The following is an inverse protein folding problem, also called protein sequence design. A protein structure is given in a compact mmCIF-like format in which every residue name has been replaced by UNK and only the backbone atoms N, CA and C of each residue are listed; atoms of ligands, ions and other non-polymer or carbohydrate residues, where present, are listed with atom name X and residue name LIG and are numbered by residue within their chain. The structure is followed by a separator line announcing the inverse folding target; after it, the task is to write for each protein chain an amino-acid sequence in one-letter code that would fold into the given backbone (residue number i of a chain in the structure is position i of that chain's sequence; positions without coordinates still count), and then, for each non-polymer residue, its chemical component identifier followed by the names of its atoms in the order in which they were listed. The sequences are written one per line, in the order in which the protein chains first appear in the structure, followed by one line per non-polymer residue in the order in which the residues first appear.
data_IF_847371200624
#
_entry.id   IF_847371200624
#
_cell.length_a   1.000
_cell.length_b   1.000
_cell.length_c   1.000
_cell.angle_alpha   90.00
_cell.angle_beta   90.00
_cell.angle_gamma   90.00
#
_symmetry.space_group_name_H-M   'P 1'
#
loop_
_entity.id
_entity.type
_entity.pdbx_description
1 polymer ?
#
# COMPACT_ATOMS: atom_id res chain seq x y z
N UNK A 1 1.66 13.73 9.87
CA UNK A 1 0.83 12.31 9.21
C UNK A 1 1.78 11.20 9.20
N UNK A 2 1.67 9.82 10.30
CA UNK A 2 3.29 8.91 9.98
C UNK A 2 2.20 7.96 8.91
N UNK A 3 3.44 8.23 7.65
CA UNK A 3 2.37 7.39 6.50
C UNK A 3 2.90 6.03 6.25
N UNK A 4 4.30 5.77 6.94
CA UNK A 4 4.55 4.32 7.15
C UNK A 4 3.94 3.72 7.72
N UNK A 5 3.76 3.98 9.12
CA UNK A 5 2.66 3.23 10.12
C UNK A 5 1.40 3.34 9.36
N UNK A 6 0.48 4.18 8.50
CA UNK A 6 -0.63 4.17 8.07
C UNK A 6 -0.79 3.06 7.07
N UNK A 7 0.76 3.02 6.53
CA UNK A 7 0.74 1.85 5.26
C UNK A 7 0.41 0.14 5.93
N UNK A 8 1.69 0.42 6.70
CA UNK A 8 1.62 -1.03 7.93
C UNK A 8 0.35 -1.60 8.08
N UNK A 9 -0.33 -0.23 8.87
CA UNK A 9 -1.45 -0.75 9.34
C UNK A 9 -2.71 -1.14 7.93
N UNK A 10 -2.41 -0.86 7.24
CA UNK A 10 -3.54 -1.41 5.85
C UNK A 10 -3.59 -2.17 5.59
N UNK A 11 -1.74 -2.84 5.51
CA UNK A 11 -1.23 -3.94 4.77
C UNK A 11 -1.18 -5.04 5.60
N UNK A 12 -1.20 -4.83 6.79
CA UNK A 12 -1.17 -5.77 8.08
C UNK A 12 -3.37 -6.16 8.05
N UNK A 13 -3.85 -5.22 8.21
CA UNK A 13 -4.94 -5.52 7.71
C UNK A 13 -5.54 -6.82 6.89
N UNK A 14 -4.81 -6.08 5.84
CA UNK A 14 -5.84 -6.98 4.81
C UNK A 14 -4.72 -8.32 4.81
N UNK A 15 -3.62 -8.48 4.53
CA UNK A 15 -3.29 -9.96 5.18
C UNK A 15 -3.15 -10.46 6.41
N UNK A 16 -3.61 -10.22 7.41
CA UNK A 16 -3.32 -10.53 8.36
C UNK A 16 -2.70 -10.78 9.00
N UNK A 17 -1.47 -10.37 8.74
CA UNK A 17 0.06 -10.98 9.50
C UNK A 17 0.48 -8.99 9.46
N UNK A 18 1.23 -8.78 10.71
CA UNK A 18 2.42 -7.55 10.52
C UNK A 18 3.20 -7.31 9.55
N UNK A 19 3.18 -6.38 9.20
CA UNK A 19 4.48 -5.79 8.46
C UNK A 19 5.41 -5.71 9.12
N UNK A 20 6.84 -6.37 8.84
CA UNK A 20 7.89 -6.03 9.75
C UNK A 20 9.18 -5.15 8.84
N UNK A 21 8.70 -5.20 7.49
CA UNK A 21 9.70 -4.58 6.47
C UNK A 21 9.00 -3.82 5.19
N UNK A 22 9.72 -2.79 4.79
CA UNK A 22 9.07 -2.12 3.80
C UNK A 22 9.86 -2.85 2.62
N UNK A 23 10.51 -3.70 2.68
CA UNK A 23 11.31 -4.50 1.42
C UNK A 23 10.46 -5.97 1.40
N UNK A 24 9.48 -6.30 2.37
CA UNK A 24 9.04 -8.15 1.83
C UNK A 24 7.75 -7.55 0.68
N UNK A 25 7.39 -8.28 0.07
CA UNK A 25 6.87 -7.96 -1.24
C UNK A 25 5.22 -8.60 -0.64
N UNK A 26 5.01 -7.99 -1.69
CA UNK A 26 3.01 -8.14 -1.32
C UNK A 26 2.62 -8.88 -1.74
N UNK A 27 2.69 -10.20 -2.53
CA UNK A 27 3.11 -11.08 -3.08
C UNK A 27 3.78 -12.51 -2.62
N UNK A 28 4.33 -12.84 -2.40
CA UNK A 28 5.16 -13.74 -2.04
C UNK A 28 5.22 -13.85 -0.41
N UNK A 29 5.74 -12.72 0.18
CA UNK A 29 5.44 -12.64 1.59
C UNK A 29 4.72 -12.39 2.64
N UNK A 30 3.67 -11.41 1.62
CA UNK A 30 2.16 -11.44 2.62
C UNK A 30 1.39 -11.72 1.85
N UNK A 31 1.02 -12.44 0.93
CA UNK A 31 0.03 -13.29 0.27
C UNK A 31 -0.89 -12.68 -0.51
N UNK A 32 -0.44 -11.76 -0.90
CA UNK A 32 -1.34 -10.60 -1.84
C UNK A 32 -1.55 -11.18 -3.10
N UNK A 33 -2.67 -11.36 -3.68
CA UNK A 33 -3.46 -11.60 -5.11
C UNK A 33 -3.81 -10.44 -5.74
N UNK A 34 -4.66 -10.59 -6.50
CA UNK A 34 -5.31 -9.20 -7.05
C UNK A 34 -6.47 -9.23 -6.68
N UNK A 35 -7.12 -9.40 -5.91
CA UNK A 35 -8.25 -9.18 -5.16
C UNK A 35 -7.76 -8.11 -4.01
N UNK A 36 -6.74 -8.47 -3.23
CA UNK A 36 -6.21 -8.16 -2.45
C UNK A 36 -5.79 -6.85 -2.81
N UNK A 37 -4.64 -6.67 -3.89
CA UNK A 37 -4.43 -5.57 -4.53
C UNK A 37 -4.98 -4.51 -4.59
N UNK A 38 -6.30 -4.89 -5.18
CA UNK A 38 -7.51 -3.99 -5.74
C UNK A 38 -7.82 -3.08 -4.20
N UNK A 39 -8.39 -4.20 -3.13
CA UNK A 39 -8.72 -3.73 -2.04
C UNK A 39 -7.42 -2.76 -1.14
N UNK A 40 -6.52 -3.05 -1.42
CA UNK A 40 -5.37 -2.38 -0.68
C UNK A 40 -5.47 -0.97 -1.17
N UNK A 41 -5.60 -0.88 -2.76
CA UNK A 41 -5.96 0.83 -3.39
C UNK A 41 -6.98 1.50 -2.75
N UNK A 42 -7.93 0.91 -2.90
CA UNK A 42 -9.24 1.77 -2.40
C UNK A 42 -8.94 1.89 -0.12
N UNK A 43 -8.66 0.85 0.12
CA UNK A 43 -8.30 1.29 1.57
C UNK A 43 -7.17 2.40 1.68
N UNK A 44 -6.15 2.44 0.88
CA UNK A 44 -5.65 3.48 0.76
C UNK A 44 -5.68 5.02 0.86
N UNK A 45 -6.50 4.63 -0.35
CA UNK A 45 -7.91 6.48 -0.47
C UNK A 45 -8.35 6.84 0.45
N UNK A 46 -9.53 5.72 1.60
CA UNK A 46 -9.54 5.86 2.71
C UNK A 46 -8.92 6.38 3.91
N UNK A 47 -7.88 5.74 4.01
CA UNK A 47 -6.88 5.56 4.87
C UNK A 47 -6.05 7.18 5.16
N UNK A 48 -5.56 7.58 3.58
CA UNK A 48 -5.27 8.46 3.39
C UNK A 48 -5.95 9.73 3.18
N UNK A 49 -7.08 9.96 3.00
CA UNK A 49 -8.07 10.65 2.51
C UNK A 49 -7.68 11.34 0.89
N UNK A 50 -7.44 10.52 -0.17
CA UNK A 50 -6.55 10.79 -1.09
C UNK A 50 -7.45 9.97 -2.43
N UNK A 51 -7.45 10.87 -3.41
CA UNK A 51 -8.06 10.09 -4.82
C UNK A 51 -7.41 9.71 -5.78
N UNK A 52 -6.64 8.28 -5.95
CA UNK A 52 -5.72 8.15 -7.05
C UNK A 52 -6.06 8.04 -8.25
N UNK A 53 -5.12 8.76 -9.30
CA UNK A 53 -5.39 8.77 -10.78
C UNK A 53 -5.85 7.12 -11.38
N UNK A 54 -6.65 7.24 -12.53
CA UNK A 54 -6.90 5.68 -13.02
C UNK A 54 -5.33 5.51 -13.08
N UNK A 55 -4.44 6.24 -13.68
CA UNK A 55 -3.05 5.24 -13.89
C UNK A 55 -2.17 4.90 -13.22
N UNK A 56 -2.74 4.98 -11.75
CA UNK A 56 -1.87 4.68 -10.20
C UNK A 56 -3.11 3.61 -10.06
N UNK A 57 -3.91 3.44 -10.47
CA UNK A 57 -4.83 2.13 -10.22
C UNK A 57 -4.46 1.03 -10.41
N UNK A 58 -3.12 0.90 -11.14
CA UNK A 58 -2.58 -0.53 -11.65
C UNK A 58 -2.35 -1.71 -10.13
N UNK A 59 -2.72 -2.60 -10.24
CA UNK A 59 -2.34 -3.61 -8.73
C UNK A 59 -1.03 -4.27 -9.02
N UNK A 60 -0.44 -4.26 -10.76
CA UNK A 60 0.24 -4.61 -10.67
C UNK A 60 1.68 -4.00 -10.60
N UNK A 61 1.55 -2.59 -10.53
CA UNK A 61 2.58 -1.96 -10.52
C UNK A 61 3.35 -2.28 -9.34
N UNK A 62 2.56 -2.45 -8.05
CA UNK A 62 3.35 -2.47 -6.88
C UNK A 62 3.61 -3.54 -6.28
N UNK A 63 4.92 -3.61 -5.88
CA UNK A 63 5.53 -4.89 -5.93
C UNK A 63 5.82 -5.41 -3.99
N UNK A 64 6.25 -4.12 -3.53
CA UNK A 64 6.72 -4.09 -1.96
C UNK A 64 5.99 -3.41 -1.57
N UNK A 65 6.08 -3.10 -0.13
CA UNK A 65 5.70 -2.38 0.90
C UNK A 65 6.51 -0.98 1.13
N UNK A 66 7.59 -1.57 -0.25
CA UNK A 66 7.82 0.39 -0.16
C UNK A 66 7.48 0.72 -1.50
N UNK A 67 7.16 0.50 -2.22
CA UNK A 67 6.10 0.45 -3.26
C UNK A 67 5.14 1.22 -3.26
N UNK A 68 4.16 0.84 -2.27
CA UNK A 68 3.13 1.19 -1.52
C UNK A 68 3.62 2.58 -0.94
N UNK A 69 4.31 2.49 0.04
CA UNK A 69 4.28 4.19 0.66
C UNK A 69 5.24 5.18 -0.25
N UNK A 70 5.60 4.47 -1.45
CA UNK A 70 6.53 5.96 -2.37
C UNK A 70 4.97 6.32 -3.37
N UNK A 71 4.27 5.31 -3.33
CA UNK A 71 2.86 5.61 -4.19
C UNK A 71 2.34 7.27 -3.22
N UNK A 72 1.90 6.57 -1.76
CA UNK A 72 1.32 7.55 -0.79
C UNK A 72 2.13 8.37 -0.69
N UNK A 73 3.20 8.87 -0.66
CA UNK A 73 3.82 9.60 -0.15
C UNK A 73 4.20 10.92 -1.98
N UNK A 74 3.79 10.11 -2.67
CA UNK A 74 3.38 11.09 -3.87
C UNK A 74 2.70 12.24 -4.27
N UNK A 75 1.39 11.39 -3.40
CA UNK A 75 0.25 12.09 -3.06
C UNK A 75 0.06 13.04 -1.77
N UNK A 76 0.85 12.56 -0.99
CA UNK A 76 0.54 13.26 -0.04
C UNK A 76 1.70 14.64 0.41
N UNK A 77 2.79 14.45 -0.67
CA UNK A 77 3.39 15.23 -1.16
C UNK A 77 4.55 15.34 0.05
N UNK A 78 4.73 14.06 0.43
CA UNK A 78 5.84 13.44 1.67
C UNK A 78 6.97 13.23 1.09
N UNK A 79 8.43 12.98 1.48
CA UNK A 79 9.49 12.15 1.41
C UNK A 79 9.52 10.86 2.25
N UNK A 80 9.80 9.84 1.52
CA UNK A 80 9.72 8.62 2.17
C UNK A 80 10.76 8.65 3.32
#
# INVERSE_FOLDING_TARGET
MDIKKGVYDVIGEISGNAVKKKTQRLDSDLGFDSLKMVLLLILLEEKFVMELNESDMNPFALETVADVMALVCRYKGEKV
#
